data_IF_041063635143
#
_entry.id   IF_041063635143
#
_cell.length_a   1.000
_cell.length_b   1.000
_cell.length_c   1.000
_cell.angle_alpha   90.00
_cell.angle_beta   90.00
_cell.angle_gamma   90.00
#
_symmetry.space_group_name_H-M   'P 1'
#
loop_
_entity.id
_entity.type
_entity.pdbx_description
1 polymer ?
#
# COMPACT_ATOMS: atom_id res chain seq x y z
N UNK A 1 -18.14 136.05 12.46
CA UNK A 1 -19.79 135.81 11.36
C UNK A 1 -20.06 134.46 11.34
N UNK A 2 -20.75 133.87 12.27
CA UNK A 2 -22.62 134.04 12.25
C UNK A 2 -22.80 134.24 10.84
N UNK A 3 -23.68 132.42 10.80
CA UNK A 3 -24.81 132.28 11.20
C UNK A 3 -25.09 130.51 10.16
N UNK A 4 -26.01 129.78 10.42
CA UNK A 4 -27.16 129.57 11.45
C UNK A 4 -27.37 128.26 11.17
N UNK A 5 -28.42 127.61 12.12
CA UNK A 5 -28.65 126.80 12.31
C UNK A 5 -29.85 126.34 11.40
N UNK A 6 -30.12 125.19 10.69
CA UNK A 6 -31.16 124.48 10.52
C UNK A 6 -30.85 122.89 10.23
N UNK A 7 -31.53 121.89 10.68
CA UNK A 7 -32.53 121.48 11.41
C UNK A 7 -32.65 119.91 11.55
N UNK A 8 -32.68 119.63 12.70
CA UNK A 8 -32.91 118.07 13.08
C UNK A 8 -34.00 117.50 12.96
N UNK A 9 -34.07 117.27 11.39
CA UNK A 9 -35.52 116.61 11.57
C UNK A 9 -34.98 114.72 10.61
N UNK A 10 -33.90 114.86 10.30
CA UNK A 10 -33.75 113.76 9.25
C UNK A 10 -32.86 112.61 9.42
N UNK A 11 -32.41 112.89 11.02
CA UNK A 11 -31.48 111.29 11.61
C UNK A 11 -32.28 110.29 11.70
N UNK A 12 -33.53 110.22 11.53
CA UNK A 12 -34.19 108.23 11.97
C UNK A 12 -34.43 107.89 10.18
N UNK A 13 -33.32 108.66 9.55
CA UNK A 13 -33.42 107.71 8.08
C UNK A 13 -32.06 107.23 7.96
N UNK A 14 -30.92 107.33 8.34
CA UNK A 14 -29.62 106.45 8.32
C UNK A 14 -29.30 105.53 8.94
N UNK A 15 -30.44 104.66 9.49
CA UNK A 15 -30.54 103.45 9.22
C UNK A 15 -31.20 102.56 7.98
N UNK A 16 -31.32 102.85 7.12
CA UNK A 16 -32.05 101.84 5.81
C UNK A 16 -30.93 101.86 4.69
N UNK A 17 -29.55 102.64 5.00
CA UNK A 17 -28.11 102.27 4.57
C UNK A 17 -27.11 101.16 4.82
N UNK A 18 -27.98 100.15 5.72
CA UNK A 18 -27.08 98.68 5.62
C UNK A 18 -27.48 98.20 4.15
N UNK A 19 -26.55 98.68 3.22
CA UNK A 19 -26.64 97.53 2.30
C UNK A 19 -26.39 96.25 3.12
N UNK A 20 -27.70 95.72 2.99
CA UNK A 20 -27.63 94.09 2.81
C UNK A 20 -27.71 94.02 1.56
N UNK A 21 -26.22 93.38 2.12
CA UNK A 21 -25.93 92.95 0.36
C UNK A 21 -26.30 91.42 0.67
N UNK A 22 -27.83 91.28 -0.06
CA UNK A 22 -27.95 90.11 -0.46
C UNK A 22 -27.42 89.90 -1.75
N UNK A 23 -26.47 88.67 -0.96
CA UNK A 23 -26.01 87.76 -2.08
C UNK A 23 -27.10 87.35 -2.79
N UNK A 24 -27.12 87.97 -3.97
CA UNK A 24 -27.98 87.43 -4.79
C UNK A 24 -27.55 85.51 -5.16
N UNK A 25 -27.84 84.64 -4.21
CA UNK A 25 -27.76 83.00 -4.44
C UNK A 25 -28.00 82.72 -5.63
N UNK A 26 -27.39 82.11 -6.40
CA UNK A 26 -27.50 81.62 -8.03
C UNK A 26 -27.93 79.90 -7.11
N UNK A 27 -29.35 79.96 -7.14
CA UNK A 27 -29.68 78.67 -6.85
C UNK A 27 -29.76 77.30 -7.88
N UNK A 28 -29.35 78.15 -9.20
CA UNK A 28 -29.13 77.30 -10.07
C UNK A 28 -27.68 76.61 -10.19
N UNK A 29 -26.96 77.23 -9.83
CA UNK A 29 -25.70 77.27 -9.54
C UNK A 29 -25.04 75.87 -8.49
N UNK A 30 -26.04 76.39 -7.27
CA UNK A 30 -25.91 75.61 -6.06
C UNK A 30 -26.18 74.16 -6.39
N UNK A 31 -28.07 73.90 -6.57
CA UNK A 31 -28.45 72.99 -7.27
C UNK A 31 -27.38 72.13 -8.46
N UNK A 32 -27.07 72.42 -9.12
CA UNK A 32 -26.01 71.52 -10.13
C UNK A 32 -24.74 71.14 -9.17
N UNK A 33 -24.31 71.93 -8.45
CA UNK A 33 -23.61 71.90 -7.47
C UNK A 33 -23.35 70.18 -6.61
N UNK A 34 -25.09 70.51 -6.48
CA UNK A 34 -24.94 69.65 -5.65
C UNK A 34 -25.88 68.67 -6.22
N UNK A 35 -25.97 68.19 -7.35
CA UNK A 35 -26.00 67.15 -8.20
C UNK A 35 -24.99 66.49 -8.68
N UNK A 36 -24.18 67.23 -8.98
CA UNK A 36 -22.66 66.66 -9.09
C UNK A 36 -21.73 66.15 -8.13
N UNK A 37 -22.23 66.15 -6.89
CA UNK A 37 -21.69 66.00 -5.53
C UNK A 37 -22.06 64.58 -5.56
N UNK A 38 -23.27 64.72 -5.52
CA UNK A 38 -24.57 63.38 -5.25
C UNK A 38 -23.94 62.39 -6.22
N UNK A 39 -23.70 62.53 -7.54
CA UNK A 39 -23.20 61.79 -8.24
C UNK A 39 -22.37 61.06 -8.17
N UNK A 40 -21.07 61.92 -7.84
CA UNK A 40 -19.62 61.53 -6.82
C UNK A 40 -19.44 61.11 -6.47
N UNK A 41 -20.00 61.00 -5.15
CA UNK A 41 -20.87 60.33 -3.88
C UNK A 41 -21.09 59.09 -4.32
N UNK A 42 -22.07 58.81 -5.22
CA UNK A 42 -22.70 57.89 -5.45
C UNK A 42 -22.18 56.58 -6.49
N UNK A 43 -21.10 57.35 -6.94
CA UNK A 43 -20.48 56.59 -7.71
C UNK A 43 -19.35 55.97 -7.15
N UNK A 44 -18.53 56.61 -6.04
CA UNK A 44 -17.89 56.20 -5.51
C UNK A 44 -17.81 54.72 -4.02
N UNK A 45 -19.08 55.31 -3.52
CA UNK A 45 -20.03 54.96 -2.56
C UNK A 45 -20.53 53.08 -3.76
N UNK A 46 -21.19 53.37 -4.76
CA UNK A 46 -20.90 52.17 -5.84
C UNK A 46 -19.75 51.26 -6.03
N UNK A 47 -18.86 51.96 -6.00
CA UNK A 47 -17.60 50.94 -6.65
C UNK A 47 -17.07 49.99 -5.59
N UNK A 48 -17.31 50.89 -3.99
CA UNK A 48 -16.62 50.77 -2.84
C UNK A 48 -17.75 49.20 -2.79
N UNK A 49 -18.95 49.09 -2.67
CA UNK A 49 -19.74 48.47 -2.61
C UNK A 49 -19.59 47.07 -3.75
N UNK A 50 -19.18 47.91 -4.75
CA UNK A 50 -19.00 46.73 -5.85
C UNK A 50 -17.90 45.72 -5.75
N UNK A 51 -16.50 46.54 -5.08
CA UNK A 51 -15.22 45.88 -4.82
C UNK A 51 -15.39 45.04 -3.40
N UNK A 52 -16.10 45.70 -2.40
CA UNK A 52 -16.53 44.51 -1.49
C UNK A 52 -17.10 43.33 -1.63
N UNK A 53 -17.79 43.37 -2.57
CA UNK A 53 -18.93 42.46 -2.98
C UNK A 53 -18.02 41.59 -3.70
N UNK A 54 -17.07 41.73 -4.64
CA UNK A 54 -16.47 40.97 -5.24
C UNK A 54 -15.21 40.59 -4.32
N UNK A 55 -14.81 41.14 -3.51
CA UNK A 55 -13.58 40.58 -2.85
C UNK A 55 -14.17 39.72 -1.47
N UNK A 56 -15.12 39.54 -1.02
CA UNK A 56 -16.23 38.53 -0.57
C UNK A 56 -16.62 37.24 -1.86
N UNK A 57 -17.01 37.50 -2.80
CA UNK A 57 -17.20 36.62 -3.57
C UNK A 57 -15.95 35.47 -3.81
N UNK A 58 -14.94 36.71 -4.24
CA UNK A 58 -13.15 35.89 -4.44
C UNK A 58 -13.23 35.08 -2.96
N UNK A 59 -12.96 35.85 -1.57
CA UNK A 59 -12.50 34.74 -1.09
C UNK A 59 -13.58 33.50 -0.85
N UNK A 60 -15.13 33.74 -0.81
CA UNK A 60 -15.60 32.24 -0.94
C UNK A 60 -15.03 31.30 -1.75
N UNK A 61 -14.55 31.56 -2.87
CA UNK A 61 -14.66 31.37 -4.69
C UNK A 61 -13.59 30.58 -3.78
N UNK A 62 -12.11 30.92 -3.13
CA UNK A 62 -11.08 31.13 -2.76
C UNK A 62 -11.18 29.66 -1.71
N UNK A 63 -11.81 29.70 -0.91
CA UNK A 63 -11.66 29.08 0.23
C UNK A 63 -12.42 28.04 0.13
N UNK A 64 -13.66 27.64 -0.20
CA UNK A 64 -14.41 26.82 -1.49
C UNK A 64 -13.56 25.55 -2.16
N UNK A 65 -12.01 26.10 -3.11
CA UNK A 65 -11.78 25.49 -3.95
C UNK A 65 -10.62 24.73 -3.39
N UNK A 66 -10.13 25.73 -1.96
CA UNK A 66 -9.28 25.24 -1.42
C UNK A 66 -9.61 23.72 -0.64
N UNK A 67 -10.52 23.63 -0.19
CA UNK A 67 -11.48 22.80 0.54
C UNK A 67 -11.81 21.41 -0.22
N UNK A 68 -11.76 21.81 -1.50
CA UNK A 68 -12.05 20.73 -2.42
C UNK A 68 -11.29 20.45 -2.59
N UNK A 69 -10.14 20.81 -3.44
CA UNK A 69 -8.02 20.41 -3.42
C UNK A 69 -8.36 19.96 -2.03
N UNK A 70 -7.83 20.43 -0.74
CA UNK A 70 -7.77 19.29 0.41
C UNK A 70 -8.17 17.87 0.36
N UNK A 71 -9.64 18.15 -0.04
CA UNK A 71 -10.33 16.36 0.58
C UNK A 71 -10.33 15.72 -0.58
N UNK A 72 -9.33 16.53 -1.90
CA UNK A 72 -9.54 15.27 -3.71
C UNK A 72 -7.95 14.72 -3.15
N UNK A 73 -7.04 15.92 -2.27
CA UNK A 73 -5.97 15.21 -1.68
C UNK A 73 -6.14 13.83 -1.16
N UNK A 74 -6.86 14.20 -0.26
CA UNK A 74 -7.03 13.39 1.01
C UNK A 74 -7.63 12.21 0.37
N UNK A 75 -8.36 12.06 -0.86
CA UNK A 75 -9.22 10.84 -1.22
C UNK A 75 -7.97 9.97 -2.17
N UNK A 76 -6.89 10.97 -3.03
CA UNK A 76 -6.08 10.35 -3.62
C UNK A 76 -5.20 9.63 -2.95
N UNK A 77 -4.74 10.68 -1.83
CA UNK A 77 -3.71 10.04 -1.03
C UNK A 77 -4.09 8.51 -0.11
N UNK A 78 -5.33 8.48 0.14
CA UNK A 78 -5.88 6.91 0.77
C UNK A 78 -6.07 5.93 -0.28
N UNK A 79 -6.57 6.53 -1.94
CA UNK A 79 -6.31 5.31 -2.52
C UNK A 79 -5.52 4.91 -2.94
N UNK A 80 -3.83 5.93 -3.21
CA UNK A 80 -2.41 5.64 -3.32
C UNK A 80 -2.35 4.54 -2.29
N UNK A 81 -2.33 5.47 -1.02
CA UNK A 81 -1.81 4.28 0.22
C UNK A 81 -2.40 2.82 -0.04
N UNK A 82 -4.23 2.49 -0.20
CA UNK A 82 -4.40 1.46 0.02
C UNK A 82 -4.12 0.55 -1.67
N UNK A 83 -3.48 1.33 -2.53
CA UNK A 83 -2.87 0.51 -3.74
C UNK A 83 -1.79 -0.22 -3.56
N UNK A 84 -0.56 0.80 -2.88
CA UNK A 84 0.53 0.27 -2.40
C UNK A 84 0.29 -0.83 -1.12
N UNK A 85 -0.88 -0.53 -0.27
CA UNK A 85 -0.48 -1.81 1.03
C UNK A 85 -1.09 -2.73 0.12
N UNK A 86 -2.01 -2.75 -1.13
CA UNK A 86 -2.19 -4.21 -1.86
C UNK A 86 -1.00 -4.73 -2.34
N UNK A 87 -0.21 -3.79 -3.48
CA UNK A 87 0.80 -4.50 -3.81
C UNK A 87 1.85 -5.02 -3.04
N UNK A 88 2.05 -4.55 -1.88
CA UNK A 88 3.27 -5.00 -0.96
C UNK A 88 2.63 -5.92 -0.26
N UNK A 89 1.63 -6.59 -0.04
CA UNK A 89 1.18 -7.22 0.55
C UNK A 89 0.98 -8.59 -0.44
N UNK A 90 0.56 -8.50 -1.79
CA UNK A 90 0.93 -9.38 -2.74
C UNK A 90 2.05 -9.63 -2.73
N UNK A 91 3.21 -8.77 -3.58
CA UNK A 91 5.01 -9.33 -3.41
C UNK A 91 4.93 -10.04 -2.71
N UNK A 92 4.73 -9.71 -1.17
CA UNK A 92 5.31 -10.30 -0.30
C UNK A 92 5.05 -11.94 -0.19
N UNK A 93 3.79 -12.25 -0.21
CA UNK A 93 3.02 -13.66 -0.79
C UNK A 93 3.73 -14.22 -1.62
N UNK A 94 4.03 -13.04 -2.45
CA UNK A 94 4.67 -13.90 -3.77
C UNK A 94 6.31 -14.61 -3.72
N UNK A 95 7.08 -13.59 -2.79
CA UNK A 95 8.33 -14.07 -2.23
C UNK A 95 8.18 -15.35 -1.15
N UNK A 96 7.28 -15.29 -0.44
CA UNK A 96 7.36 -16.16 0.38
C UNK A 96 7.01 -17.46 -0.19
N UNK A 97 5.83 -17.93 -1.18
CA UNK A 97 5.70 -18.83 -1.95
C UNK A 97 6.86 -19.42 -2.78
N UNK A 98 7.73 -18.30 -3.38
CA UNK A 98 8.53 -18.75 -4.01
C UNK A 98 9.80 -18.95 -3.16
N UNK A 99 10.23 -18.81 -1.90
CA UNK A 99 11.37 -19.23 -1.10
C UNK A 99 10.86 -20.45 -0.35
N UNK A 100 9.37 -20.63 0.13
CA UNK A 100 8.83 -22.05 0.03
C UNK A 100 9.05 -23.31 -0.65
N UNK A 101 8.94 -22.82 -2.10
CA UNK A 101 9.05 -23.95 -3.53
C UNK A 101 10.72 -23.96 -3.26
N UNK A 102 11.20 -23.36 -3.64
CA UNK A 102 13.21 -22.93 -3.53
C UNK A 102 13.56 -24.25 -2.42
N UNK A 103 12.94 -23.71 -1.19
CA UNK A 103 13.41 -24.17 0.12
C UNK A 103 13.27 -26.05 -0.15
N UNK A 104 11.63 -26.08 -0.76
CA UNK A 104 11.73 -27.57 -0.69
C UNK A 104 12.20 -28.59 -1.73
N UNK A 105 12.21 -27.27 -2.92
CA UNK A 105 13.13 -28.22 -3.78
C UNK A 105 15.07 -28.00 -3.39
N UNK A 106 15.36 -27.46 -2.12
CA UNK A 106 16.40 -27.75 -2.16
C UNK A 106 16.79 -28.55 -0.88
N UNK A 107 15.85 -28.80 -0.24
CA UNK A 107 15.84 -29.98 1.00
C UNK A 107 14.93 -31.09 0.66
N UNK A 108 14.74 -31.58 -0.65
CA UNK A 108 13.55 -32.86 -0.96
C UNK A 108 14.85 -33.85 -1.07
N UNK A 109 16.20 -33.33 -2.58
CA UNK A 109 17.14 -34.03 -2.26
C UNK A 109 17.66 -35.12 -0.75
N UNK A 110 17.86 -34.02 -0.15
CA UNK A 110 18.76 -33.81 1.10
C UNK A 110 17.34 -35.18 1.92
N UNK A 111 16.42 -34.91 1.67
CA UNK A 111 16.01 -35.81 2.42
C UNK A 111 15.43 -37.26 2.20
N UNK A 112 15.21 -37.19 1.12
CA UNK A 112 15.44 -38.53 0.19
C UNK A 112 16.23 -39.55 0.43
N UNK A 113 17.70 -38.77 0.05
CA UNK A 113 18.73 -39.32 0.51
C UNK A 113 18.68 -39.98 2.20
N UNK A 114 18.64 -38.82 2.97
CA UNK A 114 18.49 -39.62 4.42
C UNK A 114 17.49 -40.68 4.30
N UNK A 115 16.32 -40.45 4.10
CA UNK A 115 15.13 -41.74 4.09
C UNK A 115 15.70 -42.57 3.52
N UNK A 116 16.72 -43.18 2.94
CA UNK A 116 16.97 -44.22 1.86
C UNK A 116 17.84 -44.49 2.63
N UNK A 117 19.04 -44.02 3.14
CA UNK A 117 19.83 -44.13 3.93
C UNK A 117 19.39 -45.00 5.57
N UNK A 118 18.37 -44.37 5.86
CA UNK A 118 17.60 -45.30 7.22
C UNK A 118 17.40 -46.16 6.57
N UNK A 119 16.34 -46.30 5.50
CA UNK A 119 15.41 -47.48 5.52
C UNK A 119 16.41 -48.72 4.69
N UNK A 120 17.64 -48.17 4.75
CA UNK A 120 18.46 -49.46 3.78
C UNK A 120 19.35 -49.91 5.20
N UNK A 121 19.50 -49.20 6.21
CA UNK A 121 19.66 -49.27 7.56
C UNK A 121 18.93 -49.98 8.42
N UNK A 122 17.68 -50.21 8.25
CA UNK A 122 16.64 -51.06 9.12
C UNK A 122 16.58 -52.06 8.82
N UNK A 123 16.44 -52.01 7.71
CA UNK A 123 16.91 -53.35 6.14
C UNK A 123 17.41 -54.46 6.57
N UNK A 124 19.08 -53.59 6.73
CA UNK A 124 20.25 -54.57 7.54
C UNK A 124 20.36 -55.46 8.64
N UNK A 125 19.57 -54.33 9.74
CA UNK A 125 18.90 -54.60 11.07
C UNK A 125 18.03 -55.85 10.64
N UNK A 126 17.37 -55.71 10.19
CA UNK A 126 16.15 -56.71 9.73
C UNK A 126 16.93 -58.27 9.77
N UNK A 127 17.77 -58.05 8.72
CA UNK A 127 18.28 -58.70 8.18
C UNK A 127 19.09 -59.52 8.82
N UNK A 128 19.58 -59.39 9.32
CA UNK A 128 20.95 -59.40 10.50
C UNK A 128 19.97 -59.88 11.87
N UNK A 129 18.99 -60.08 12.22
CA UNK A 129 18.55 -60.09 13.37
C UNK A 129 18.05 -61.46 12.53
N UNK A 130 17.21 -61.84 11.46
CA UNK A 130 17.02 -62.81 10.88
C UNK A 130 17.85 -64.32 10.95
N UNK A 131 18.93 -63.73 10.87
CA UNK A 131 19.98 -64.28 10.44
C UNK A 131 20.76 -65.05 11.35
N UNK A 132 20.50 -64.00 12.39
CA UNK A 132 20.87 -64.89 14.28
C UNK A 132 19.92 -65.67 14.59
N UNK A 133 18.94 -65.90 14.16
CA UNK A 133 17.51 -66.17 13.82
C UNK A 133 17.67 -67.76 13.49
N UNK A 134 18.92 -67.79 12.41
CA UNK A 134 19.16 -68.92 11.80
C UNK A 134 17.98 -69.34 10.47
N UNK A 135 17.71 -67.69 9.77
CA UNK A 135 16.38 -68.13 8.71
C UNK A 135 16.97 -67.70 7.53
N UNK A 136 16.52 -68.47 6.36
CA UNK A 136 17.00 -68.37 5.02
C UNK A 136 16.90 -66.72 4.40
N UNK A 137 17.84 -66.21 3.87
CA UNK A 137 16.82 -64.48 3.52
C UNK A 137 17.22 -65.08 2.26
N UNK A 138 16.59 -64.37 1.42
CA UNK A 138 17.16 -64.45 -0.10
C UNK A 138 16.79 -62.53 -0.58
N UNK A 139 17.52 -61.79 -0.93
CA UNK A 139 18.00 -60.66 -0.94
C UNK A 139 17.81 -60.19 -2.84
N UNK A 140 16.95 -59.48 -3.18
CA UNK A 140 16.78 -58.76 -4.63
C UNK A 140 17.07 -57.41 -5.05
N UNK A 141 17.72 -56.64 -5.50
CA UNK A 141 18.45 -55.49 -5.48
C UNK A 141 19.22 -55.42 -6.72
N UNK A 142 18.98 -53.80 -7.17
CA UNK A 142 20.01 -53.13 -7.70
C UNK A 142 21.93 -53.39 -7.69
N UNK A 143 22.60 -54.06 -8.51
CA UNK A 143 23.90 -54.42 -8.73
C UNK A 143 24.73 -53.73 -7.06
N UNK A 144 24.21 -52.22 -7.28
CA UNK A 144 25.63 -51.35 -5.92
C UNK A 144 24.71 -51.31 -5.00
N UNK A 145 23.43 -51.66 -4.59
CA UNK A 145 23.09 -52.07 -3.16
C UNK A 145 23.39 -53.80 -2.85
N UNK A 146 23.38 -54.94 -3.87
CA UNK A 146 23.65 -55.77 -3.42
C UNK A 146 25.12 -56.10 -3.24
N UNK A 147 26.18 -55.34 -3.74
CA UNK A 147 27.44 -55.10 -3.58
C UNK A 147 27.77 -54.70 -2.01
N UNK A 148 26.81 -53.33 -1.63
CA UNK A 148 27.27 -52.67 -0.52
C UNK A 148 26.85 -53.31 0.39
N UNK A 149 25.51 -54.57 0.35
CA UNK A 149 24.46 -55.58 1.03
C UNK A 149 26.13 -56.33 1.70
N UNK A 150 26.38 -57.45 1.07
CA UNK A 150 27.61 -58.22 0.54
C UNK A 150 28.99 -57.57 1.39
N UNK A 151 29.24 -56.27 1.63
CA UNK A 151 30.34 -56.05 1.99
C UNK A 151 29.96 -55.86 4.03
N UNK A 152 28.71 -55.72 4.11
CA UNK A 152 28.02 -55.14 5.58
C UNK A 152 27.54 -56.43 5.98
N UNK A 153 27.21 -57.88 5.12
CA UNK A 153 26.59 -58.69 6.14
C UNK A 153 27.58 -59.42 6.15
N UNK A 154 27.63 -60.28 7.25
CA UNK A 154 28.35 -61.73 7.01
C UNK A 154 28.17 -62.74 6.89
N UNK A 155 28.82 -63.27 5.31
CA UNK A 155 28.59 -64.32 4.63
C UNK A 155 28.94 -65.86 5.06
N UNK A 156 29.21 -65.66 6.30
CA UNK A 156 29.69 -66.63 7.21
C UNK A 156 28.31 -67.84 7.22
N UNK A 157 27.77 -68.11 6.45
CA UNK A 157 26.61 -69.42 6.18
C UNK A 157 26.14 -69.01 5.18
N UNK A 158 25.44 -70.40 3.87
CA UNK A 158 24.87 -70.30 2.94
C UNK A 158 23.58 -69.94 3.17
N UNK A 159 23.08 -68.94 4.21
CA UNK A 159 21.51 -68.98 4.73
C UNK A 159 21.58 -67.24 3.65
N UNK A 160 22.34 -66.71 3.14
CA UNK A 160 21.64 -65.69 2.33
C UNK A 160 21.74 -65.79 1.06
N UNK A 161 21.12 -65.76 0.39
CA UNK A 161 20.84 -65.46 -1.32
C UNK A 161 21.02 -63.66 -1.82
N UNK A 162 21.75 -63.84 -3.13
CA UNK A 162 21.66 -62.22 -3.45
C UNK A 162 21.43 -62.65 -4.89
N UNK A 163 20.30 -62.11 -5.45
CA UNK A 163 19.99 -61.68 -6.61
C UNK A 163 19.87 -60.37 -7.41
N UNK A 164 20.76 -60.17 -8.71
CA UNK A 164 19.85 -58.61 -9.12
C UNK A 164 19.16 -58.31 -9.46
N UNK A 165 18.55 -57.21 -9.82
CA UNK A 165 17.35 -57.05 -10.16
C UNK A 165 17.03 -55.36 -11.19
N UNK A 166 16.98 -55.48 -12.21
CA UNK A 166 17.10 -54.32 -12.65
C UNK A 166 16.06 -53.14 -12.87
N UNK A 167 15.24 -53.59 -11.26
CA UNK A 167 14.07 -52.37 -11.04
C UNK A 167 15.12 -51.78 -9.85
N UNK A 168 14.53 -50.83 -9.52
CA UNK A 168 14.95 -49.76 -7.74
C UNK A 168 14.48 -50.13 -6.70
N UNK A 169 13.73 -51.12 -6.79
CA UNK A 169 13.02 -51.43 -5.49
C UNK A 169 14.02 -52.38 -4.98
N UNK A 170 13.81 -52.88 -4.13
CA UNK A 170 15.00 -53.87 -3.12
C UNK A 170 13.75 -54.86 -2.31
N UNK A 171 14.14 -56.18 -2.86
CA UNK A 171 13.05 -57.07 -2.27
C UNK A 171 13.76 -58.24 -0.91
N UNK A 172 13.32 -58.53 -0.42
CA UNK A 172 13.66 -59.40 0.94
C UNK A 172 13.20 -60.35 0.86
N UNK A 173 13.36 -61.75 1.27
CA UNK A 173 12.59 -62.78 1.42
C UNK A 173 13.43 -63.45 2.45
N UNK A 174 12.64 -63.90 3.80
CA UNK A 174 12.82 -64.31 4.82
C UNK A 174 11.61 -65.52 5.01
N UNK A 175 12.47 -66.66 4.95
CA UNK A 175 11.68 -67.95 5.00
C UNK A 175 10.36 -67.95 4.03
N UNK A 176 9.39 -67.72 5.01
CA UNK A 176 8.03 -67.22 4.64
C UNK A 176 7.14 -66.07 4.71
N UNK A 177 8.01 -64.91 5.29
CA UNK A 177 7.75 -63.61 5.20
C UNK A 177 8.55 -62.96 4.18
N UNK A 178 7.95 -61.81 3.18
CA UNK A 178 8.17 -60.74 2.24
C UNK A 178 8.29 -59.60 2.82
N UNK A 179 9.48 -58.89 2.48
CA UNK A 179 10.01 -57.54 3.01
C UNK A 179 10.33 -57.19 1.33
N UNK A 180 9.47 -56.13 1.06
CA UNK A 180 9.23 -55.65 -0.36
C UNK A 180 9.77 -53.68 0.35
N UNK A 181 10.66 -53.20 -0.15
CA UNK A 181 11.37 -51.95 0.21
C UNK A 181 11.08 -50.96 -0.97
N UNK A 182 9.89 -50.55 -1.66
CA UNK A 182 9.54 -49.90 -2.62
C UNK A 182 9.89 -48.64 -2.56
N UNK A 183 11.36 -48.17 -2.44
CA UNK A 183 11.55 -46.69 -2.82
C UNK A 183 11.26 -46.05 -3.42
N UNK A 184 10.64 -46.93 -5.09
CA UNK A 184 10.36 -45.89 -5.81
C UNK A 184 8.91 -45.56 -6.18
N UNK A 185 7.89 -45.83 -5.21
CA UNK A 185 6.55 -45.86 -5.04
C UNK A 185 6.54 -44.63 -3.85
N UNK A 186 7.95 -44.54 -3.07
CA UNK A 186 7.76 -43.68 -1.72
C UNK A 186 8.63 -41.94 -3.06
N UNK A 187 8.86 -41.84 -3.55
CA UNK A 187 9.78 -41.43 -4.31
C UNK A 187 8.09 -40.52 -5.29
N UNK A 188 7.63 -41.31 -5.81
CA UNK A 188 6.53 -40.87 -6.29
C UNK A 188 5.54 -40.23 -5.86
N UNK A 189 5.49 -40.73 -4.59
CA UNK A 189 4.33 -40.34 -3.68
C UNK A 189 4.58 -39.14 -3.01
N UNK A 190 6.36 -38.88 -2.43
CA UNK A 190 6.45 -37.33 -2.04
C UNK A 190 6.45 -36.33 -3.17
N UNK A 191 6.99 -36.73 -4.55
CA UNK A 191 6.51 -36.04 -5.89
C UNK A 191 4.83 -35.55 -6.28
N UNK A 192 4.27 -36.64 -6.01
CA UNK A 192 2.84 -36.40 -5.83
C UNK A 192 2.19 -35.26 -4.77
N UNK A 193 2.90 -34.95 -3.18
CA UNK A 193 2.22 -34.03 -2.41
C UNK A 193 2.96 -32.78 -2.67
N UNK A 194 4.10 -32.66 -3.36
CA UNK A 194 4.23 -31.32 -4.16
C UNK A 194 2.80 -30.41 -4.73
N UNK A 195 2.44 -29.57 -5.06
CA UNK A 195 1.85 -28.54 -5.30
C UNK A 195 2.61 -28.36 -7.10
#
# INVERSE_FOLDING_TARGET
MTARLHSSAFSLLSDFDRENGEAKLDFEAEIKLAFEDGYRRGHADGRTEADADAELRLTEATNLHSEQLAEEKQNWQRDCADVLAQRLENVTKLIELSIEERVAALLRPWLMDRLRERALQELENAISRALVEGAKVHVEAPAEIVERLRERLPTEGFQIGYSESPNSDIRAHIEDTKIELNVSAWIAALEAIAP
#
